data_IF_913406433412
#
_entry.id   IF_913406433412
#
_cell.length_a   1.000
_cell.length_b   1.000
_cell.length_c   1.000
_cell.angle_alpha   90.00
_cell.angle_beta   90.00
_cell.angle_gamma   90.00
#
_symmetry.space_group_name_H-M   'P 1'
#
loop_
_entity.id
_entity.type
_entity.pdbx_description
1 polymer ?
#
# COMPACT_ATOMS: atom_id res chain seq x y z
N UNK A 1 -10.80 43.28 30.01
CA UNK A 1 -11.32 42.70 30.60
C UNK A 1 -11.46 41.02 29.65
N UNK A 2 -10.11 40.27 29.66
CA UNK A 2 -10.54 39.47 28.80
C UNK A 2 -10.94 38.22 29.08
N UNK A 3 -12.24 37.81 28.42
CA UNK A 3 -13.28 36.51 28.37
C UNK A 3 -11.62 35.09 28.61
N UNK A 4 -12.02 34.80 30.08
CA UNK A 4 -11.75 33.44 29.77
C UNK A 4 -12.14 32.22 29.47
N UNK A 5 -12.44 31.57 28.90
CA UNK A 5 -13.36 30.78 28.00
C UNK A 5 -12.76 29.54 28.82
N UNK A 6 -13.80 29.19 29.82
CA UNK A 6 -13.63 27.70 30.41
C UNK A 6 -14.07 26.49 29.22
N UNK A 7 -13.06 25.44 29.23
CA UNK A 7 -13.61 24.45 28.20
C UNK A 7 -13.68 23.68 29.28
N UNK A 8 -14.91 22.63 28.78
CA UNK A 8 -15.11 21.61 29.87
C UNK A 8 -13.93 20.05 29.54
N UNK A 9 -13.61 19.12 30.37
CA UNK A 9 -13.00 18.62 30.32
C UNK A 9 -13.58 17.33 29.80
N UNK A 10 -12.88 16.70 28.76
CA UNK A 10 -13.41 15.55 27.53
C UNK A 10 -14.24 14.35 28.48
N UNK A 11 -15.18 14.19 27.32
CA UNK A 11 -16.27 12.90 27.96
C UNK A 11 -14.89 11.43 27.67
N UNK A 12 -15.09 10.62 28.76
CA UNK A 12 -14.64 9.35 28.18
C UNK A 12 -14.92 8.79 26.72
N UNK A 13 -16.11 8.98 26.26
CA UNK A 13 -16.81 9.07 24.64
C UNK A 13 -15.76 9.83 23.91
N UNK A 14 -15.67 11.16 24.31
CA UNK A 14 -14.72 12.00 23.36
C UNK A 14 -13.40 11.48 23.27
N UNK A 15 -12.66 10.88 24.22
CA UNK A 15 -11.09 10.71 24.44
C UNK A 15 -10.92 9.45 23.79
N UNK A 16 -12.26 8.63 23.89
CA UNK A 16 -11.79 7.24 23.03
C UNK A 16 -12.29 7.14 21.41
N UNK A 17 -12.90 8.02 21.25
CA UNK A 17 -12.93 8.76 19.67
C UNK A 17 -11.45 9.42 19.34
N UNK A 18 -10.63 10.10 20.24
CA UNK A 18 -10.05 10.66 19.88
C UNK A 18 -8.60 9.73 19.65
N UNK A 19 -8.65 8.35 20.45
CA UNK A 19 -7.82 7.55 20.86
C UNK A 19 -8.09 6.54 19.08
N UNK A 20 -8.82 6.54 18.93
CA UNK A 20 -9.45 5.49 17.73
C UNK A 20 -9.00 6.41 16.47
N UNK A 21 -9.22 7.65 16.29
CA UNK A 21 -8.34 7.99 15.14
C UNK A 21 -7.30 8.38 15.17
N UNK A 22 -6.58 8.47 16.28
CA UNK A 22 -5.27 8.25 16.56
C UNK A 22 -4.34 7.20 15.87
N UNK A 23 -5.09 5.84 16.45
CA UNK A 23 -4.78 4.63 15.56
C UNK A 23 -4.87 4.48 14.62
N UNK A 24 -6.12 4.91 14.32
CA UNK A 24 -6.56 4.69 12.36
C UNK A 24 -5.12 5.51 11.81
N UNK A 25 -4.62 6.76 12.27
CA UNK A 25 -3.67 7.59 11.86
C UNK A 25 -2.17 6.72 11.77
N UNK A 26 -1.86 6.30 12.93
CA UNK A 26 -1.02 5.72 12.86
C UNK A 26 -0.45 3.99 11.84
N UNK A 27 -1.45 3.33 11.94
CA UNK A 27 -1.82 2.18 11.20
C UNK A 27 -2.09 2.51 9.33
N UNK A 28 -2.43 3.67 9.18
CA UNK A 28 -2.47 3.93 7.83
C UNK A 28 -1.11 4.38 7.21
N UNK A 29 -0.28 5.24 8.35
CA UNK A 29 0.76 5.76 8.36
C UNK A 29 1.89 4.26 8.14
N UNK A 30 1.68 3.55 8.74
CA UNK A 30 2.67 2.51 8.75
C UNK A 30 2.32 1.85 7.60
N UNK A 31 1.09 1.34 7.15
CA UNK A 31 0.92 0.64 6.02
C UNK A 31 1.56 1.66 4.60
N UNK A 32 1.73 2.81 4.69
CA UNK A 32 1.98 3.78 3.81
C UNK A 32 3.89 3.52 3.32
N UNK A 33 4.05 3.76 5.22
CA UNK A 33 5.54 3.60 4.89
C UNK A 33 6.13 1.90 4.19
N UNK A 34 5.08 1.27 4.85
CA UNK A 34 5.82 -0.31 4.37
C UNK A 34 5.23 -0.48 2.79
N UNK A 35 4.76 0.00 2.31
CA UNK A 35 4.03 0.02 1.05
C UNK A 35 5.43 0.51 0.23
N UNK A 36 5.47 1.88 0.41
CA UNK A 36 6.79 2.78 0.15
C UNK A 36 7.94 1.99 0.22
N UNK A 37 8.60 1.37 1.29
CA UNK A 37 10.14 0.79 1.35
C UNK A 37 9.97 -0.03 0.09
N UNK A 38 8.77 -0.72 -0.61
CA UNK A 38 9.21 -1.84 -2.14
C UNK A 38 8.82 -1.21 -2.55
N UNK A 39 8.08 0.19 -2.75
CA UNK A 39 7.95 0.50 -4.42
C UNK A 39 9.26 1.95 -4.75
N UNK A 40 9.99 2.59 -3.33
CA UNK A 40 11.06 3.01 -3.53
C UNK A 40 12.19 2.89 -4.55
N UNK A 41 12.12 1.62 -5.12
CA UNK A 41 13.28 1.46 -6.16
C UNK A 41 13.08 2.04 -7.69
N UNK A 42 11.71 2.31 -7.78
CA UNK A 42 10.67 2.72 -8.92
C UNK A 42 10.54 4.11 -9.10
N UNK A 43 10.86 5.01 -9.74
CA UNK A 43 9.82 6.44 -9.79
C UNK A 43 8.78 6.21 -10.25
N UNK A 44 7.83 7.02 -9.22
CA UNK A 44 5.81 6.91 -9.54
C UNK A 44 5.41 7.07 -11.14
N UNK A 45 6.39 7.89 -12.46
CA UNK A 45 5.97 7.56 -12.94
C UNK A 45 5.65 6.42 -13.76
N UNK A 46 7.33 5.65 -13.50
CA UNK A 46 7.15 3.87 -13.90
C UNK A 46 5.86 3.12 -13.69
N UNK A 47 5.76 3.40 -12.00
CA UNK A 47 4.54 2.58 -11.14
C UNK A 47 2.90 2.74 -12.11
N UNK A 48 2.92 3.88 -12.11
CA UNK A 48 1.62 4.12 -13.44
C UNK A 48 1.68 3.20 -14.47
N UNK A 49 2.40 2.31 -14.81
CA UNK A 49 2.54 1.60 -15.95
C UNK A 49 2.67 -0.02 -15.61
N UNK A 50 2.88 -0.03 -14.47
CA UNK A 50 3.33 -1.87 -14.15
C UNK A 50 2.00 -2.32 -14.91
N UNK A 51 0.64 -2.11 -14.39
CA UNK A 51 -0.19 -3.05 -14.70
C UNK A 51 -0.33 -3.26 -15.94
N UNK A 52 -0.14 -2.13 -17.03
CA UNK A 52 0.38 -2.49 -18.48
C UNK A 52 1.55 -3.47 -19.04
N UNK A 53 2.49 -3.39 -18.52
CA UNK A 53 3.75 -4.22 -18.16
C UNK A 53 3.37 -5.87 -17.82
N UNK A 54 3.00 -5.60 -16.64
CA UNK A 54 2.52 -6.88 -15.90
C UNK A 54 1.66 -7.93 -17.05
N UNK A 55 0.47 -7.16 -17.37
CA UNK A 55 -0.13 -7.71 -18.68
C UNK A 55 0.31 -7.91 -20.12
N UNK A 56 1.00 -7.41 -20.81
CA UNK A 56 1.91 -7.69 -21.71
C UNK A 56 2.80 -8.90 -21.77
N UNK A 57 3.67 -8.35 -20.71
CA UNK A 57 4.09 -9.47 -20.06
C UNK A 57 3.45 -11.00 -20.01
N UNK A 58 2.92 -11.17 -19.31
CA UNK A 58 2.02 -12.51 -19.19
C UNK A 58 1.11 -12.98 -20.32
N UNK A 59 1.12 -11.61 -21.34
CA UNK A 59 0.19 -12.48 -22.73
C UNK A 59 1.17 -12.78 -23.43
N UNK A 60 2.27 -11.67 -23.72
CA UNK A 60 3.54 -12.62 -24.38
C UNK A 60 3.70 -13.86 -24.04
N UNK A 61 4.11 -14.35 -22.35
CA UNK A 61 4.70 -15.80 -22.64
C UNK A 61 3.27 -16.72 -22.84
N UNK A 62 2.23 -15.85 -22.58
CA UNK A 62 0.82 -16.91 -23.44
C UNK A 62 0.93 -17.14 -24.67
N UNK A 63 1.11 -16.47 -25.16
CA UNK A 63 0.98 -16.47 -26.82
C UNK A 63 2.17 -15.40 -27.00
N UNK A 64 3.26 -15.68 -27.74
CA UNK A 64 4.26 -14.89 -27.99
C UNK A 64 3.90 -13.79 -29.70
N UNK A 65 3.09 -14.01 -30.09
CA UNK A 65 2.20 -13.34 -31.51
C UNK A 65 1.30 -12.56 -30.97
N UNK A 66 1.32 -12.15 -29.60
CA UNK A 66 0.52 -10.83 -29.05
C UNK A 66 0.82 -9.96 -29.11
N UNK A 67 0.81 -8.90 -29.59
CA UNK A 67 1.46 -7.31 -29.87
C UNK A 67 1.15 -6.64 -28.60
N UNK A 68 2.37 -6.25 -28.07
CA UNK A 68 3.17 -5.86 -26.60
C UNK A 68 3.83 -4.45 -26.69
N UNK A 69 3.85 -3.93 -26.93
CA UNK A 69 4.39 -2.43 -27.67
C UNK A 69 5.64 -1.58 -26.59
N UNK A 70 4.71 -1.73 -25.43
CA UNK A 70 5.40 -1.41 -24.41
C UNK A 70 6.32 -2.17 -24.16
N UNK A 71 6.04 -3.69 -24.00
CA UNK A 71 7.31 -4.70 -23.44
C UNK A 71 8.47 -4.75 -24.69
N UNK A 72 8.12 -4.62 -25.81
CA UNK A 72 8.81 -4.34 -27.11
C UNK A 72 9.72 -2.84 -26.69
N UNK A 73 9.30 -2.00 -26.35
CA UNK A 73 10.43 -0.52 -26.27
C UNK A 73 10.94 -1.00 -25.02
N UNK A 74 10.46 -1.15 -23.97
CA UNK A 74 11.16 -1.86 -22.99
C UNK A 74 12.82 -2.84 -23.17
N UNK A 75 12.35 -3.67 -23.58
CA UNK A 75 13.37 -4.64 -24.54
C UNK A 75 14.65 -3.71 -25.03
N UNK A 76 13.92 -3.28 -26.31
CA UNK A 76 14.75 -2.64 -26.93
C UNK A 76 15.47 -1.35 -26.19
N UNK A 77 15.16 -0.36 -25.49
CA UNK A 77 15.59 0.15 -24.63
C UNK A 77 16.64 -0.33 -23.43
N UNK A 78 16.40 -1.40 -23.18
CA UNK A 78 17.62 -1.81 -22.29
C UNK A 78 18.65 -2.94 -22.57
N UNK A 79 18.40 -3.25 -24.19
CA UNK A 79 18.86 -4.30 -24.71
C UNK A 79 18.67 -5.45 -24.47
N UNK A 80 17.81 -5.96 -23.76
CA UNK A 80 17.38 -6.83 -23.24
C UNK A 80 16.73 -8.09 -24.22
N UNK A 81 16.90 -9.64 -23.84
CA UNK A 81 15.61 -10.36 -24.67
C UNK A 81 14.71 -10.21 -23.77
N UNK A 82 13.17 -10.00 -24.61
CA UNK A 82 12.21 -9.74 -24.37
C UNK A 82 11.20 -11.31 -23.22
N UNK A 83 11.90 -12.59 -23.65
CA UNK A 83 11.30 -13.16 -23.05
C UNK A 83 12.21 -13.48 -21.43
N UNK A 84 13.22 -12.82 -21.19
CA UNK A 84 13.78 -12.47 -19.98
C UNK A 84 13.03 -11.42 -19.42
N UNK A 85 12.92 -10.38 -20.47
CA UNK A 85 12.25 -8.99 -19.83
C UNK A 85 10.91 -9.44 -19.45
N UNK A 86 9.95 -10.62 -20.01
CA UNK A 86 8.77 -10.59 -19.53
C UNK A 86 8.65 -11.28 -18.42
N UNK A 87 9.79 -12.42 -18.52
CA UNK A 87 9.80 -13.44 -16.97
C UNK A 87 10.02 -12.05 -15.64
N UNK A 88 11.25 -11.22 -15.48
CA UNK A 88 11.39 -10.29 -14.46
C UNK A 88 10.23 -9.33 -14.53
N UNK A 89 9.67 -8.91 -15.56
CA UNK A 89 8.43 -8.08 -14.83
C UNK A 89 7.21 -9.27 -14.29
N UNK A 90 7.26 -10.31 -14.69
CA UNK A 90 5.83 -11.26 -13.55
C UNK A 90 6.77 -11.46 -12.40
N UNK A 91 7.58 -11.37 -12.25
CA UNK A 91 8.31 -12.27 -10.91
C UNK A 91 8.33 -10.99 -9.99
N UNK A 92 8.51 -9.68 -10.70
CA UNK A 92 8.48 -8.58 -9.65
C UNK A 92 6.58 -8.31 -9.27
N UNK A 93 5.93 -8.51 -10.30
CA UNK A 93 4.56 -8.15 -10.13
C UNK A 93 4.27 -8.84 -9.04
N UNK A 94 4.22 -10.58 -9.40
CA UNK A 94 3.99 -11.17 -8.23
C UNK A 94 4.47 -11.24 -7.16
N UNK A 95 5.77 -10.99 -6.50
CA UNK A 95 6.03 -10.21 -5.07
C UNK A 95 5.22 -8.88 -4.79
N UNK A 96 5.48 -8.28 -5.92
CA UNK A 96 4.24 -7.04 -5.32
C UNK A 96 3.07 -7.61 -5.01
N UNK A 97 2.24 -7.89 -5.99
CA UNK A 97 0.81 -8.19 -5.26
C UNK A 97 0.65 -9.28 -3.79
N UNK A 98 1.85 -9.87 -3.75
CA UNK A 98 1.81 -10.89 -2.48
C UNK A 98 2.42 -9.43 -0.91
N UNK A 99 3.57 -8.86 -1.22
CA UNK A 99 3.64 -8.05 -0.49
C UNK A 99 2.36 -7.04 0.11
N UNK A 100 1.76 -6.62 -1.25
CA UNK A 100 0.50 -5.84 -0.91
C UNK A 100 -0.31 -6.24 -0.51
N UNK A 101 -0.68 -7.15 -0.73
CA UNK A 101 -1.89 -8.02 -0.35
C UNK A 101 -2.17 -8.21 1.12
N UNK A 102 -0.81 -8.58 1.42
CA UNK A 102 -0.32 -8.83 2.83
C UNK A 102 -0.70 -7.43 3.58
N UNK A 103 -0.01 -6.40 3.23
CA UNK A 103 -0.10 -5.27 4.14
C UNK A 103 -1.66 -5.04 4.16
N UNK A 104 -1.86 -5.19 3.06
CA UNK A 104 -3.35 -4.46 2.87
C UNK A 104 -4.84 -4.98 3.99
N UNK A 105 -4.41 -6.49 3.47
CA UNK A 105 -5.23 -7.25 5.14
C UNK A 105 -4.79 -7.05 6.52
N UNK A 106 -3.33 -6.78 6.43
CA UNK A 106 -3.04 -6.23 7.58
C UNK A 106 -3.55 -5.04 8.02
N UNK A 107 -3.85 -3.70 7.49
CA UNK A 107 -4.67 -2.78 7.77
C UNK A 107 -5.76 -2.60 8.03
N UNK A 108 -6.18 -3.70 7.01
CA UNK A 108 -7.80 -3.68 7.09
C UNK A 108 -8.38 -4.30 8.62
N UNK A 109 -7.42 -5.79 8.93
CA UNK A 109 -7.63 -6.66 10.46
C UNK A 109 -7.27 -5.47 11.36
N UNK A 110 -6.10 -4.77 11.06
CA UNK A 110 -6.50 -3.39 12.36
C UNK A 110 -7.30 -2.35 12.53
N UNK A 111 -7.45 -2.13 11.15
CA UNK A 111 -9.09 -0.77 11.36
C UNK A 111 -10.46 -1.65 11.95
N UNK A 112 -10.43 -2.81 11.64
CA UNK A 112 -11.71 -3.89 12.36
C UNK A 112 -11.35 -3.65 14.02
N UNK A 113 -10.21 -3.85 13.88
CA UNK A 113 -10.04 -3.86 15.86
C UNK A 113 -10.02 -2.46 16.57
N UNK A 114 -9.59 -1.67 16.12
CA UNK A 114 -9.69 -0.24 16.37
C UNK A 114 -11.32 0.44 16.44
N UNK A 115 -11.96 -0.45 15.27
CA UNK A 115 -13.22 0.20 15.74
C UNK A 115 -14.03 -0.33 16.50
N UNK A 116 -13.47 -1.83 16.92
CA UNK A 116 -14.18 -3.36 18.00
C UNK A 116 -14.11 -2.55 19.23
N UNK A 117 -13.14 -1.67 19.73
CA UNK A 117 -12.53 -1.37 21.19
C UNK A 117 -13.16 -0.35 21.34
N UNK A 118 -13.36 -1.01 22.94
CA UNK A 118 -14.38 0.21 23.69
C UNK A 118 -13.68 0.82 24.74
N UNK A 119 -12.15 0.91 25.16
CA UNK A 119 -11.26 1.75 25.95
C UNK A 119 -10.18 1.90 25.26
N UNK A 120 -9.74 2.96 26.14
CA UNK A 120 -8.82 3.88 25.22
C UNK A 120 -7.63 3.21 25.19
N UNK A 121 -7.16 1.82 26.06
CA UNK A 121 -6.36 1.40 26.68
C UNK A 121 -6.20 0.38 25.78
N UNK A 122 -7.36 -0.58 25.25
CA UNK A 122 -7.71 -1.56 24.34
C UNK A 122 -7.43 -0.57 22.61
N UNK A 123 -7.95 0.46 22.15
CA UNK A 123 -7.19 1.17 20.98
C UNK A 123 -5.79 0.86 21.24
N UNK A 124 -5.04 1.84 22.07
CA UNK A 124 -3.82 2.27 22.21
C UNK A 124 -2.76 0.93 22.43
N UNK A 125 -3.17 -0.20 22.17
CA UNK A 125 -2.64 -1.15 21.96
C UNK A 125 -2.62 -1.80 20.84
N UNK A 126 -3.51 -1.21 19.91
CA UNK A 126 -3.50 -1.77 18.74
C UNK A 126 -2.16 -0.99 17.74
N UNK A 127 -1.32 -1.46 16.94
CA UNK A 127 0.06 -0.99 16.06
C UNK A 127 0.23 -1.97 15.20
N UNK A 128 0.73 -1.38 14.36
CA UNK A 128 1.33 -1.87 13.14
C UNK A 128 2.52 -2.95 13.70
N UNK A 129 3.23 -3.49 14.30
CA UNK A 129 3.66 -4.89 14.88
C UNK A 129 3.15 -6.26 14.15
#
# INVERSE_FOLDING_TARGET
MGNVYWIPPKTEAEKLAEAQQAAMRRINTAYEAELASIRSEYPESEQMTWDKQEREARAFLADSSTATPLLDAMATGRGMDKTELATRIIAKADAWMQASGLATGKRQALEDHVKAAETVEAVEAIGWE
#
